data_IF_938293489225
#
_entry.id   IF_938293489225
#
_cell.length_a   1.000
_cell.length_b   1.000
_cell.length_c   1.000
_cell.angle_alpha   90.00
_cell.angle_beta   90.00
_cell.angle_gamma   90.00
#
_symmetry.space_group_name_H-M   'P 1'
#
loop_
_entity.id
_entity.type
_entity.pdbx_description
1 polymer ?
#
# COMPACT_ATOMS: atom_id res chain seq x y z
N UNK A 1 -7.24 -0.80 -10.20
CA UNK A 1 -7.78 -0.88 -11.26
C UNK A 1 -8.50 -2.61 -11.28
N UNK A 2 -8.18 -3.66 -11.04
CA UNK A 2 -8.49 -5.24 -10.34
C UNK A 2 -10.03 -5.23 -9.87
N UNK A 3 -9.79 -4.71 -8.40
CA UNK A 3 -10.65 -4.80 -7.55
C UNK A 3 -12.40 -4.10 -7.92
N UNK A 4 -11.95 -2.99 -8.44
CA UNK A 4 -13.02 -1.71 -9.17
C UNK A 4 -13.96 -2.50 -10.46
N UNK A 5 -13.14 -3.55 -11.06
CA UNK A 5 -14.08 -4.27 -12.18
C UNK A 5 -14.62 -5.34 -11.51
N UNK A 6 -13.50 -6.24 -10.90
CA UNK A 6 -14.55 -7.01 -10.32
C UNK A 6 -15.88 -7.13 -9.52
N UNK A 7 -15.97 -5.90 -8.85
CA UNK A 7 -17.16 -5.24 -8.02
C UNK A 7 -17.88 -4.53 -8.82
N UNK A 8 -17.77 -3.98 -9.82
CA UNK A 8 -18.57 -3.44 -11.03
C UNK A 8 -19.33 -4.16 -11.67
N UNK A 9 -18.56 -5.51 -12.18
CA UNK A 9 -18.78 -6.68 -13.05
C UNK A 9 -19.88 -7.26 -12.31
N UNK A 10 -19.97 -7.27 -10.89
CA UNK A 10 -21.05 -8.42 -10.20
C UNK A 10 -22.98 -7.14 -9.98
N UNK A 11 -22.77 -6.12 -10.55
CA UNK A 11 -23.66 -5.41 -10.72
C UNK A 11 -24.16 -4.82 -12.20
N UNK A 12 -23.66 -5.40 -13.25
CA UNK A 12 -23.69 -4.74 -14.45
C UNK A 12 -23.23 -3.08 -14.80
N UNK A 13 -22.27 -2.98 -13.75
CA UNK A 13 -21.80 -1.35 -13.85
C UNK A 13 -20.92 -0.88 -14.12
N UNK A 14 -20.15 -2.14 -14.81
CA UNK A 14 -18.55 -2.45 -15.59
C UNK A 14 -18.10 -1.50 -16.67
N UNK A 15 -19.26 -0.74 -17.33
CA UNK A 15 -18.90 0.05 -18.71
C UNK A 15 -19.17 1.52 -18.54
N UNK A 16 -19.78 2.06 -17.39
CA UNK A 16 -19.63 2.94 -17.32
C UNK A 16 -19.07 3.85 -16.94
N UNK A 17 -18.36 4.94 -17.13
CA UNK A 17 -17.20 5.79 -16.24
C UNK A 17 -17.36 7.01 -15.09
N UNK A 18 -17.00 5.83 -13.94
CA UNK A 18 -17.55 6.42 -12.80
C UNK A 18 -16.39 7.41 -12.50
N UNK A 19 -17.02 8.34 -12.15
CA UNK A 19 -16.38 9.49 -11.30
C UNK A 19 -15.29 8.88 -9.95
N UNK A 20 -13.65 9.23 -9.76
CA UNK A 20 -13.35 9.48 -8.47
C UNK A 20 -12.27 10.15 -8.36
N UNK A 21 -12.68 10.42 -7.05
CA UNK A 21 -11.68 11.23 -5.71
C UNK A 21 -10.51 10.51 -5.83
N UNK A 22 -9.63 10.56 -5.29
CA UNK A 22 -8.49 10.58 -4.90
C UNK A 22 -7.75 10.99 -4.19
N UNK A 23 -6.59 10.28 -3.15
CA UNK A 23 -5.87 10.40 -1.88
C UNK A 23 -4.43 9.92 -2.00
N UNK A 24 -3.45 10.34 -1.99
CA UNK A 24 -2.20 9.90 -2.04
C UNK A 24 -1.31 10.18 -0.54
N UNK A 25 -0.81 9.05 -0.10
CA UNK A 25 0.05 9.26 1.06
C UNK A 25 0.89 8.56 1.07
N UNK A 26 2.43 9.28 0.93
CA UNK A 26 3.56 8.96 0.46
C UNK A 26 4.89 9.44 1.72
N UNK A 27 5.08 7.84 2.16
CA UNK A 27 6.71 7.74 3.01
C UNK A 27 7.72 7.54 1.95
N UNK A 28 8.82 8.56 2.75
CA UNK A 28 10.50 7.78 2.28
C UNK A 28 11.21 7.51 3.53
N UNK A 29 11.58 6.20 3.77
CA UNK A 29 12.94 5.93 4.74
C UNK A 29 14.24 6.27 4.30
N UNK A 30 15.23 7.22 4.87
CA UNK A 30 16.06 7.49 4.91
C UNK A 30 17.12 7.12 5.89
N UNK A 31 17.60 5.93 5.84
CA UNK A 31 18.95 5.63 6.33
C UNK A 31 19.99 5.76 6.73
N UNK A 32 20.56 6.52 7.91
CA UNK A 32 21.56 6.88 8.48
C UNK A 32 22.47 6.61 9.73
N UNK A 33 23.07 6.37 9.40
CA UNK A 33 24.13 5.68 10.48
C UNK A 33 23.23 4.06 11.10
N UNK A 34 24.17 3.23 11.88
CA UNK A 34 23.28 1.80 12.38
C UNK A 34 22.03 2.22 13.60
N UNK A 35 21.20 1.15 13.40
CA UNK A 35 20.11 1.17 14.77
C UNK A 35 19.41 2.25 14.74
N UNK A 36 19.02 3.09 13.88
CA UNK A 36 18.44 4.49 14.56
C UNK A 36 17.16 4.00 14.50
N UNK A 37 16.62 4.99 15.35
CA UNK A 37 15.04 4.55 15.75
C UNK A 37 14.09 4.94 14.81
N UNK A 38 12.81 4.76 14.92
CA UNK A 38 11.39 5.70 14.23
C UNK A 38 11.14 4.96 13.01
N UNK A 39 11.65 4.11 12.41
CA UNK A 39 11.51 3.25 11.08
C UNK A 39 9.75 3.02 11.56
N UNK A 40 9.20 2.44 11.88
CA UNK A 40 7.79 2.48 12.89
C UNK A 40 7.19 2.97 12.63
N UNK A 41 7.73 4.34 13.07
CA UNK A 41 6.45 5.71 13.21
C UNK A 41 5.19 5.90 12.21
N UNK A 42 4.34 6.33 13.05
CA UNK A 42 2.90 6.17 12.39
C UNK A 42 2.50 7.73 12.36
N UNK A 43 2.59 7.95 11.29
CA UNK A 43 2.01 9.66 10.95
C UNK A 43 0.50 9.92 10.81
N UNK A 44 -0.33 8.90 11.16
CA UNK A 44 -1.82 8.74 11.14
C UNK A 44 -2.60 9.52 9.95
N UNK A 45 -1.88 9.00 8.43
CA UNK A 45 -2.75 9.06 7.63
C UNK A 45 -3.81 8.09 7.04
N UNK A 46 -4.64 8.27 6.67
CA UNK A 46 -5.84 7.72 5.92
C UNK A 46 -5.39 6.23 5.55
N UNK A 47 -5.12 6.12 4.65
CA UNK A 47 -4.03 4.58 4.50
C UNK A 47 -2.72 4.71 4.60
N UNK A 48 -1.67 4.29 5.36
CA UNK A 48 -0.87 4.23 5.99
C UNK A 48 -0.34 3.03 6.06
N UNK A 49 0.95 2.82 5.14
CA UNK A 49 2.16 1.44 5.30
C UNK A 49 3.19 1.75 6.49
N UNK A 50 3.14 1.06 7.58
CA UNK A 50 3.91 0.88 8.76
C UNK A 50 5.10 -0.50 8.62
N UNK A 51 6.03 -0.45 8.56
CA UNK A 51 7.12 -1.38 8.43
C UNK A 51 6.75 -1.85 9.60
N UNK A 52 7.03 -3.45 10.03
CA UNK A 52 7.53 -4.33 11.58
C UNK A 52 8.29 -4.99 11.39
N UNK A 53 9.59 -4.67 10.28
CA UNK A 53 10.76 -4.77 10.60
C UNK A 53 11.41 -3.87 10.17
N UNK A 54 12.58 -3.65 10.93
CA UNK A 54 13.54 -2.11 9.99
C UNK A 54 14.23 -2.50 9.39
N UNK A 55 13.62 -1.28 7.73
CA UNK A 55 13.88 -1.33 6.80
C UNK A 55 15.09 -0.88 6.33
N UNK A 56 16.06 -0.45 7.48
CA UNK A 56 17.29 0.00 7.44
C UNK A 56 18.05 -1.20 7.94
N UNK A 57 17.96 -1.90 8.41
CA UNK A 57 18.62 -3.73 8.97
C UNK A 57 18.35 -4.43 7.93
N UNK A 58 16.90 -4.72 7.11
CA UNK A 58 16.47 -5.69 6.12
C UNK A 58 17.88 -5.66 5.05
N UNK A 59 17.66 -7.55 4.40
CA UNK A 59 18.58 -7.97 4.07
C UNK A 59 17.88 -8.71 2.92
N UNK A 60 18.28 -8.73 1.57
CA UNK A 60 17.82 -9.74 0.75
C UNK A 60 17.70 -11.06 0.98
N UNK A 61 16.79 -11.98 0.71
CA UNK A 61 16.06 -13.37 1.52
C UNK A 61 15.62 -13.47 2.64
N UNK A 62 15.37 -12.21 3.34
CA UNK A 62 14.20 -12.16 4.47
C UNK A 62 13.22 -11.71 4.07
N UNK A 63 11.79 -11.35 4.41
CA UNK A 63 10.81 -10.77 3.84
C UNK A 63 10.65 -9.26 4.45
N UNK A 64 10.22 -8.43 3.92
CA UNK A 64 9.89 -7.28 4.86
C UNK A 64 8.33 -7.68 4.99
N UNK A 65 8.31 -7.15 6.06
CA UNK A 65 6.77 -7.01 6.75
C UNK A 65 6.34 -5.82 7.09
N UNK A 66 5.09 -5.34 6.75
CA UNK A 66 4.17 -4.03 6.90
C UNK A 66 3.25 -4.65 7.63
N UNK A 67 2.30 -3.52 8.14
CA UNK A 67 0.91 -3.36 8.41
C UNK A 67 0.52 -1.84 7.49
N UNK A 68 -0.39 -2.61 6.83
CA UNK A 68 -1.41 -1.14 6.39
C UNK A 68 -2.55 -1.12 6.96
N UNK A 69 -3.06 0.23 7.68
CA UNK A 69 -3.92 0.81 8.14
C UNK A 69 -4.56 1.65 7.23
N UNK A 70 -6.15 1.81 7.59
CA UNK A 70 -7.04 2.42 6.98
C UNK A 70 -7.67 3.30 8.28
N UNK A 71 -7.96 4.31 8.26
CA UNK A 71 -8.14 5.59 8.93
C UNK A 71 -7.64 4.85 10.19
N UNK A 72 -6.34 4.50 10.44
CA UNK A 72 -5.62 4.62 12.08
C UNK A 72 -6.15 3.19 12.27
N UNK A 73 -6.73 1.88 11.72
CA UNK A 73 -6.78 0.47 11.88
C UNK A 73 -6.50 -0.60 11.06
N UNK A 74 -6.40 -1.46 11.19
CA UNK A 74 -5.69 -2.96 10.51
C UNK A 74 -6.69 -2.81 9.17
N UNK A 75 -6.65 -3.39 8.23
CA UNK A 75 -7.35 -3.49 7.00
C UNK A 75 -6.69 -4.46 6.31
N UNK A 76 -7.64 -5.62 6.15
CA UNK A 76 -7.68 -7.14 5.32
C UNK A 76 -7.49 -7.04 4.09
N UNK A 77 -6.86 -7.89 3.49
CA UNK A 77 -7.27 -8.51 1.80
C UNK A 77 -6.74 -7.12 0.81
N UNK A 78 -6.28 -6.03 1.20
CA UNK A 78 -5.92 -5.12 0.53
C UNK A 78 -4.59 -5.63 0.04
N UNK A 79 -4.32 -5.15 -1.72
CA UNK A 79 -2.97 -6.04 -1.94
C UNK A 79 -1.98 -4.87 -2.48
N UNK A 80 -0.89 -5.54 -1.26
CA UNK A 80 0.16 -4.34 -1.49
C UNK A 80 1.43 -4.77 -2.98
N UNK A 81 1.78 -3.98 -3.12
CA UNK A 81 2.52 -4.18 -4.31
C UNK A 81 3.93 -3.37 -4.11
N UNK A 82 5.37 -4.38 -4.09
CA UNK A 82 6.46 -4.12 -4.31
C UNK A 82 6.75 -3.73 -5.84
N UNK A 83 7.92 -3.19 -5.94
CA UNK A 83 8.98 -3.37 -6.96
C UNK A 83 10.15 -2.49 -6.45
N UNK A 84 11.58 -2.62 -7.00
CA UNK A 84 12.72 -2.25 -6.97
C UNK A 84 12.86 -1.36 -8.66
N UNK A 85 13.64 0.43 -8.07
CA UNK A 85 13.43 1.01 -9.37
C UNK A 85 14.23 0.54 -10.42
N UNK A 86 15.41 -0.42 -10.71
CA UNK A 86 16.07 -0.87 -11.56
C UNK A 86 15.10 -2.04 -12.13
N UNK A 87 14.17 -2.17 -11.38
CA UNK A 87 13.66 -3.37 -11.95
C UNK A 87 12.00 -2.98 -11.86
N UNK A 88 11.13 -2.04 -12.21
CA UNK A 88 9.65 -1.74 -12.13
C UNK A 88 8.85 -2.68 -13.01
N UNK A 89 9.56 -3.39 -13.64
CA UNK A 89 7.85 -4.55 -14.42
C UNK A 89 8.28 -5.70 -13.58
N UNK A 90 9.16 -6.53 -12.64
CA UNK A 90 9.05 -7.49 -11.62
C UNK A 90 8.56 -6.78 -10.26
N UNK A 91 6.88 -7.12 -10.33
CA UNK A 91 6.44 -6.80 -9.43
C UNK A 91 5.62 -8.22 -7.97
N UNK A 92 6.31 -7.44 -6.72
CA UNK A 92 5.49 -8.81 -6.07
C UNK A 92 4.72 -7.98 -5.44
N UNK A 93 3.44 -9.24 -5.46
CA UNK A 93 2.45 -8.94 -4.78
C UNK A 93 1.69 -9.44 -3.84
N UNK A 94 1.14 -9.31 -2.20
CA UNK A 94 0.48 -9.92 -1.64
C UNK A 94 -0.35 -9.08 -1.16
N UNK A 95 -1.57 -9.76 0.03
CA UNK A 95 -2.44 -9.16 0.22
C UNK A 95 -2.12 -9.38 1.76
N UNK A 96 -3.49 -8.46 2.51
CA UNK A 96 -2.88 -8.20 3.97
C UNK A 96 -4.06 -9.30 4.49
N UNK A 97 -3.61 -9.77 5.87
CA UNK A 97 -4.24 -10.64 6.60
C UNK A 97 -5.01 -9.91 7.56
N UNK A 98 -5.81 -10.64 8.40
CA UNK A 98 -6.65 -10.05 9.37
C UNK A 98 -6.42 -9.15 10.46
N UNK A 99 -4.72 -9.36 10.64
CA UNK A 99 -4.16 -7.69 11.27
C UNK A 99 -3.49 -7.07 10.36
N UNK A 100 -4.06 -6.73 9.15
CA UNK A 100 -3.50 -5.66 8.42
C UNK A 100 -1.97 -5.80 7.78
N UNK A 101 -1.61 -7.05 8.30
CA UNK A 101 0.11 -7.16 7.81
C UNK A 101 0.06 -8.34 6.23
N UNK A 102 0.95 -7.60 5.76
CA UNK A 102 1.97 -8.07 4.52
C UNK A 102 2.71 -8.45 4.69
N UNK A 103 3.29 -9.57 3.81
CA UNK A 103 5.09 -9.91 4.04
C UNK A 103 5.42 -9.96 2.42
N UNK A 104 6.56 -9.48 2.02
CA UNK A 104 6.71 -9.26 0.98
C UNK A 104 8.40 -9.99 0.54
N UNK A 105 8.66 -10.82 0.19
CA UNK A 105 9.63 -11.09 0.04
C UNK A 105 10.69 -10.77 -1.37
N UNK A 106 10.56 -9.36 -0.89
CA UNK A 106 11.99 -8.88 -2.19
C UNK A 106 13.46 -9.16 -1.99
N UNK A 107 13.74 -8.90 -3.20
CA UNK A 107 14.96 -9.70 -3.40
C UNK A 107 16.01 -9.13 -4.21
N UNK A 108 16.86 -8.90 -3.44
CA UNK A 108 17.98 -8.15 -4.18
C UNK A 108 18.09 -6.49 -3.99
N UNK A 109 19.24 -6.00 -4.02
CA UNK A 109 19.58 -4.66 -3.08
C UNK A 109 18.98 -3.20 -4.21
N UNK A 110 18.50 -2.31 -3.67
CA UNK A 110 18.34 -0.89 -4.12
C UNK A 110 17.39 -0.27 -3.45
N UNK A 111 16.73 0.65 -4.42
CA UNK A 111 15.47 1.42 -4.19
C UNK A 111 14.25 0.45 -4.25
N UNK A 112 13.22 0.28 -2.90
CA UNK A 112 11.98 -0.22 -3.19
C UNK A 112 10.78 0.57 -3.01
N UNK A 113 10.05 0.42 -3.56
CA UNK A 113 9.00 1.27 -3.54
C UNK A 113 7.76 -0.30 -3.18
N UNK A 114 6.86 0.41 -2.41
CA UNK A 114 5.89 -0.44 -1.59
C UNK A 114 4.56 0.42 -1.60
N UNK A 115 3.77 0.03 -2.22
CA UNK A 115 2.62 0.65 -2.43
C UNK A 115 1.35 -0.10 -2.35
N UNK A 116 -0.17 0.60 -1.98
CA UNK A 116 -1.24 -0.17 -1.41
C UNK A 116 -2.15 0.70 -2.07
N UNK A 117 -3.22 0.31 -2.26
CA UNK A 117 -4.57 0.86 -2.54
C UNK A 117 -5.63 0.47 -1.87
N UNK A 118 -6.52 1.40 -1.33
CA UNK A 118 -7.99 1.32 -0.68
C UNK A 118 -8.94 1.57 -1.85
N UNK A 119 -10.18 1.20 -2.11
CA UNK A 119 -11.41 2.25 -2.57
C UNK A 119 -12.40 1.80 -1.53
N UNK A 120 -13.17 2.89 -1.77
CA UNK A 120 -14.38 2.93 -0.96
C UNK A 120 -15.44 3.96 -1.95
N UNK A 121 -16.86 2.78 -2.22
CA UNK A 121 -17.95 3.49 -2.82
C UNK A 121 -17.74 4.90 -1.87
N UNK A 122 -18.69 6.07 -2.96
CA UNK A 122 -18.76 7.40 -2.20
C UNK A 122 -20.29 7.16 -1.37
N UNK A 123 -20.87 7.55 -0.41
CA UNK A 123 -22.32 7.50 -0.36
C UNK A 123 -22.99 7.69 -1.42
N UNK A 124 -24.38 6.93 -1.21
CA UNK A 124 -25.43 6.95 -1.70
C UNK A 124 -25.91 8.70 -2.40
N UNK A 125 -25.98 9.64 -1.01
CA UNK A 125 -25.95 11.07 -1.72
C UNK A 125 -25.11 11.72 -2.02
N UNK A 126 -23.88 11.38 -2.51
CA UNK A 126 -22.50 11.76 -3.10
C UNK A 126 -23.14 12.00 -4.54
N UNK A 127 -23.63 12.77 -5.42
CA UNK A 127 -23.89 13.08 -6.67
C UNK A 127 -22.85 13.30 -7.76
N UNK A 128 -21.48 13.51 -7.07
CA UNK A 128 -20.52 14.11 -7.56
C UNK A 128 -19.36 13.13 -7.93
N UNK A 129 -19.40 12.09 -7.27
CA UNK A 129 -18.44 10.76 -7.41
C UNK A 129 -19.02 10.13 -7.00
N UNK A 130 -18.43 8.63 -7.36
CA UNK A 130 -18.81 7.44 -7.47
C UNK A 130 -18.10 6.71 -6.27
N UNK A 131 -16.52 6.64 -6.58
CA UNK A 131 -15.76 6.48 -5.84
C UNK A 131 -14.27 7.16 -5.14
N UNK A 132 -14.08 6.52 -4.23
CA UNK A 132 -12.97 7.22 -3.49
C UNK A 132 -11.77 6.43 -2.92
N UNK A 133 -11.00 6.73 -3.53
CA UNK A 133 -9.48 6.04 -3.70
C UNK A 133 -8.16 6.54 -2.54
N UNK A 134 -7.76 5.71 -2.09
CA UNK A 134 -6.69 6.25 -0.93
C UNK A 134 -5.48 5.21 -1.64
N UNK A 135 -4.65 6.17 -1.57
CA UNK A 135 -3.16 5.15 -1.67
C UNK A 135 -2.13 5.47 -0.79
N UNK A 136 -1.40 4.56 -0.47
CA UNK A 136 -0.66 4.54 0.23
C UNK A 136 0.75 3.98 -0.54
N UNK A 137 2.63 5.09 -0.16
CA UNK A 137 3.55 4.50 -0.95
C UNK A 137 4.26 4.77 -0.01
N UNK A 138 5.58 4.11 0.68
CA UNK A 138 6.21 3.99 1.11
C UNK A 138 7.91 3.66 0.68
N UNK A 139 8.81 4.00 0.42
CA UNK A 139 9.82 4.12 -0.22
C UNK A 139 10.84 3.68 1.18
N UNK A 140 12.48 3.08 0.48
CA UNK A 140 13.68 2.99 1.39
C UNK A 140 14.46 2.61 0.76
N UNK A 141 16.02 2.52 1.03
CA UNK A 141 17.05 1.94 0.53
C UNK A 141 17.58 0.86 0.96
N UNK A 142 17.47 -0.73 0.71
CA UNK A 142 18.28 -1.62 1.18
C UNK A 142 19.19 -2.55 0.64
#
# INVERSE_FOLDING_TARGET
MGDRRARAARRGEADWPAREWYTRHAKALICVGEGTPGWDYRFGLLLELVPLNDPCAWRPGSPLSMRLLFRGRPIEGVQGVAYRDADPQHKIRQRTDAEGRVSLPLEGHGVWLIKAVHMERADEQDTDWDWGSFWASFTFAG
#
